data_IF_846307471844
#
_entry.id   IF_846307471844
#
_cell.length_a   1.000
_cell.length_b   1.000
_cell.length_c   1.000
_cell.angle_alpha   90.00
_cell.angle_beta   90.00
_cell.angle_gamma   90.00
#
_symmetry.space_group_name_H-M   'P 1'
#
loop_
_entity.id
_entity.type
_entity.pdbx_description
1 polymer ?
#
# COMPACT_ATOMS: atom_id res chain seq x y z
N UNK A 1 -70.85 6.01 -28.05
CA UNK A 1 -69.72 5.23 -29.05
C UNK A 1 -68.74 5.67 -27.53
N UNK A 2 -67.50 4.64 -27.75
CA UNK A 2 -66.86 4.13 -26.59
C UNK A 2 -65.76 4.41 -26.08
N UNK A 3 -65.45 4.88 -25.25
CA UNK A 3 -64.35 5.36 -24.50
C UNK A 3 -63.25 4.41 -24.13
N UNK A 4 -61.91 4.11 -24.99
CA UNK A 4 -60.84 3.29 -24.67
C UNK A 4 -59.95 3.59 -23.49
N UNK A 5 -60.02 2.64 -22.25
CA UNK A 5 -59.12 2.92 -21.56
C UNK A 5 -58.19 2.00 -21.57
N UNK A 6 -56.78 2.79 -21.75
CA UNK A 6 -55.78 2.15 -21.64
C UNK A 6 -54.49 1.73 -20.91
N UNK A 7 -54.79 0.70 -20.34
CA UNK A 7 -54.45 -0.53 -19.38
C UNK A 7 -52.80 -0.07 -19.10
N UNK A 8 -52.74 0.47 -18.26
CA UNK A 8 -50.66 0.55 -18.13
C UNK A 8 -50.00 -0.85 -17.54
N UNK A 9 -49.01 -1.10 -17.97
CA UNK A 9 -47.86 -2.63 -17.88
C UNK A 9 -48.08 -2.38 -16.48
N UNK A 10 -48.11 -3.98 -16.42
CA UNK A 10 -47.50 -4.03 -14.57
C UNK A 10 -46.04 -4.26 -14.77
N UNK A 11 -45.19 -3.49 -13.98
CA UNK A 11 -43.89 -3.46 -13.79
C UNK A 11 -43.59 -4.49 -12.49
N UNK A 12 -43.41 -5.87 -13.05
CA UNK A 12 -42.29 -6.63 -13.11
C UNK A 12 -41.51 -6.24 -11.71
N UNK A 13 -41.25 -6.73 -10.30
CA UNK A 13 -40.36 -6.76 -9.79
C UNK A 13 -39.11 -6.83 -10.24
N UNK A 14 -38.12 -5.75 -10.27
CA UNK A 14 -36.72 -6.00 -10.91
C UNK A 14 -36.00 -6.72 -9.71
N UNK A 15 -35.28 -7.60 -9.69
CA UNK A 15 -34.79 -8.79 -9.11
C UNK A 15 -33.16 -7.77 -8.57
N UNK A 16 -33.10 -7.40 -7.49
CA UNK A 16 -31.63 -6.96 -7.11
C UNK A 16 -30.44 -7.94 -7.49
N UNK A 17 -29.83 -7.32 -8.71
CA UNK A 17 -28.43 -7.54 -9.26
C UNK A 17 -27.42 -8.29 -7.99
N UNK A 18 -27.17 -9.26 -8.38
CA UNK A 18 -26.22 -10.25 -7.23
C UNK A 18 -24.76 -9.97 -7.51
N UNK A 19 -24.28 -9.02 -7.67
CA UNK A 19 -23.35 -8.43 -8.21
C UNK A 19 -22.54 -7.14 -6.90
N UNK A 20 -22.72 -6.98 -5.93
CA UNK A 20 -21.90 -6.18 -4.75
C UNK A 20 -21.53 -6.91 -3.82
N UNK A 21 -20.59 -7.84 -4.18
CA UNK A 21 -19.36 -8.61 -3.31
C UNK A 21 -18.20 -7.51 -3.11
N UNK A 22 -17.48 -7.67 -2.08
CA UNK A 22 -16.00 -6.91 -1.57
C UNK A 22 -15.32 -7.20 -3.19
N UNK A 23 -15.35 -8.89 -3.51
CA UNK A 23 -14.56 -9.39 -4.20
C UNK A 23 -15.06 -8.81 -5.92
N UNK A 24 -16.21 -8.32 -6.03
CA UNK A 24 -16.70 -7.96 -7.46
C UNK A 24 -16.13 -6.27 -7.63
N UNK A 25 -16.08 -5.77 -6.40
CA UNK A 25 -15.75 -4.25 -6.18
C UNK A 25 -14.34 -4.15 -6.47
N UNK A 26 -13.12 -5.38 -5.94
CA UNK A 26 -11.34 -5.54 -6.39
C UNK A 26 -11.67 -5.62 -7.56
N UNK A 27 -12.38 -6.69 -8.33
CA UNK A 27 -12.06 -7.07 -9.41
C UNK A 27 -13.23 -5.73 -10.40
N UNK A 28 -13.73 -4.67 -10.09
CA UNK A 28 -14.32 -3.75 -10.99
C UNK A 28 -13.23 -2.58 -11.15
N UNK A 29 -12.30 -2.38 -9.95
CA UNK A 29 -11.64 -1.19 -9.83
C UNK A 29 -9.84 -1.86 -10.32
N UNK A 30 -9.48 -3.16 -10.39
CA UNK A 30 -8.60 -3.97 -11.25
C UNK A 30 -8.74 -3.72 -12.66
N UNK A 31 -10.26 -3.80 -12.84
CA UNK A 31 -10.07 -3.59 -14.42
C UNK A 31 -10.46 -2.19 -14.73
N UNK A 32 -11.14 -1.05 -13.69
CA UNK A 32 -10.39 0.31 -14.10
C UNK A 32 -9.26 0.76 -14.18
N UNK A 33 -8.36 -0.47 -13.62
CA UNK A 33 -6.43 0.34 -13.07
C UNK A 33 -6.63 -0.44 -14.93
N UNK A 34 -6.40 -1.71 -14.54
CA UNK A 34 -5.96 -2.35 -16.20
C UNK A 34 -6.19 -1.65 -17.59
N UNK A 35 -7.76 -0.97 -17.46
CA UNK A 35 -8.21 -0.52 -18.91
C UNK A 35 -7.92 1.04 -19.04
N UNK A 36 -7.33 1.66 -17.62
CA UNK A 36 -6.93 2.93 -18.06
C UNK A 36 -4.92 2.65 -17.78
N UNK A 37 -4.69 2.64 -19.43
CA UNK A 37 -3.32 2.25 -19.65
C UNK A 37 -2.16 3.59 -19.16
N UNK A 38 -2.53 4.77 -19.04
CA UNK A 38 -1.62 5.51 -18.63
C UNK A 38 -1.05 5.22 -16.89
N UNK A 39 -2.45 4.94 -16.26
CA UNK A 39 -2.91 4.73 -14.60
C UNK A 39 -1.97 3.64 -14.40
N UNK A 40 -2.35 2.47 -15.37
CA UNK A 40 -1.61 1.49 -14.74
C UNK A 40 -0.17 1.28 -15.61
N UNK A 41 0.29 1.85 -16.42
CA UNK A 41 2.12 1.95 -16.78
C UNK A 41 2.55 2.84 -15.52
N UNK A 42 1.72 3.98 -14.95
CA UNK A 42 2.56 4.56 -14.09
C UNK A 42 2.75 4.19 -12.98
N UNK A 43 1.49 3.63 -12.67
CA UNK A 43 1.78 2.39 -11.11
C UNK A 43 2.36 1.45 -11.36
N UNK A 44 2.61 1.13 -12.62
CA UNK A 44 3.71 -0.52 -12.32
C UNK A 44 5.18 0.16 -12.67
N UNK A 45 4.84 0.78 -13.85
CA UNK A 45 6.36 1.52 -14.17
C UNK A 45 7.42 2.21 -12.92
N UNK A 46 6.90 2.84 -12.20
CA UNK A 46 7.55 3.80 -11.07
C UNK A 46 8.27 3.19 -10.34
N UNK A 47 7.77 2.18 -9.30
CA UNK A 47 7.98 1.13 -8.78
C UNK A 47 9.16 0.19 -9.16
N UNK A 48 9.30 0.23 -10.36
CA UNK A 48 9.75 -0.68 -10.80
C UNK A 48 11.14 -0.32 -11.47
N UNK A 49 10.93 0.84 -12.11
CA UNK A 49 12.22 2.00 -12.40
C UNK A 49 12.75 2.37 -11.47
N UNK A 50 12.02 2.78 -10.33
CA UNK A 50 13.01 2.65 -9.01
C UNK A 50 13.81 1.64 -8.28
N UNK A 51 13.05 0.15 -8.95
CA UNK A 51 13.96 -0.71 -8.65
C UNK A 51 15.18 -0.91 -9.36
N UNK A 52 15.09 -0.79 -10.96
CA UNK A 52 16.22 -0.67 -11.96
C UNK A 52 17.20 -0.03 -11.64
N UNK A 53 16.95 1.33 -11.12
CA UNK A 53 17.71 2.66 -10.91
C UNK A 53 18.63 2.58 -9.67
N UNK A 54 18.05 2.01 -8.90
CA UNK A 54 19.04 1.28 -7.59
C UNK A 54 19.79 0.19 -7.71
N UNK A 55 19.35 -0.37 -8.54
CA UNK A 55 20.31 -1.62 -9.08
C UNK A 55 21.68 -1.64 -10.11
N UNK A 56 21.06 -0.41 -11.10
CA UNK A 56 21.58 -0.28 -11.92
C UNK A 56 23.25 0.56 -11.64
N UNK A 57 22.89 2.02 -10.84
CA UNK A 57 23.45 2.61 -9.76
C UNK A 57 24.99 1.89 -8.65
N UNK A 58 24.70 0.95 -8.97
CA UNK A 58 26.07 0.26 -8.54
C UNK A 58 26.00 0.37 -6.67
N UNK A 59 26.13 -1.13 -6.03
CA UNK A 59 25.38 -1.20 -4.74
C UNK A 59 26.02 -0.18 -3.38
N UNK A 60 25.97 0.93 -3.23
CA UNK A 60 25.97 0.78 -1.72
C UNK A 60 25.31 -0.26 -0.77
N UNK A 61 26.10 -0.88 0.20
CA UNK A 61 25.61 -1.81 1.21
C UNK A 61 25.60 -3.23 0.21
N UNK A 62 24.86 -4.13 1.33
CA UNK A 62 24.60 -6.21 0.95
C UNK A 62 23.13 -5.74 0.34
N UNK A 63 23.29 -7.15 -0.38
CA UNK A 63 21.86 -7.35 -0.62
C UNK A 63 20.46 -7.45 0.27
N UNK A 64 20.68 -7.55 1.42
CA UNK A 64 19.75 -7.25 2.25
C UNK A 64 19.03 -5.79 2.16
N UNK A 65 20.58 -4.92 2.41
CA UNK A 65 20.40 -3.52 2.32
C UNK A 65 19.21 -2.86 1.49
N UNK A 66 20.27 -3.38 -0.49
CA UNK A 66 19.14 -3.30 -1.34
C UNK A 66 17.67 -3.61 -1.15
N UNK A 67 17.63 -5.01 -0.65
CA UNK A 67 16.17 -5.64 -1.04
C UNK A 67 15.21 -4.55 0.14
N UNK A 68 16.07 -4.30 1.63
CA UNK A 68 15.10 -3.56 2.12
C UNK A 68 14.85 -1.76 2.03
N UNK A 69 15.13 -1.23 0.91
CA UNK A 69 15.58 0.14 0.37
C UNK A 69 14.48 0.04 -0.83
N UNK A 70 14.43 -1.09 -1.34
CA UNK A 70 13.45 -1.73 -2.54
C UNK A 70 11.76 -1.85 -1.90
N UNK A 71 11.95 -2.47 -0.47
CA UNK A 71 10.93 -2.63 -0.41
C UNK A 71 10.22 -1.67 0.29
N UNK A 72 10.99 -0.79 0.87
CA UNK A 72 10.21 0.96 1.58
C UNK A 72 9.82 1.50 0.36
N UNK A 73 11.07 1.75 -0.62
CA UNK A 73 10.48 2.78 -1.64
C UNK A 73 9.13 2.29 -2.38
N UNK A 74 9.28 0.53 -2.72
CA UNK A 74 7.97 0.77 -3.52
C UNK A 74 6.94 0.23 -2.93
N UNK A 75 6.94 0.29 -1.55
CA UNK A 75 6.14 0.29 -0.97
C UNK A 75 5.14 1.44 -0.77
N UNK A 76 6.36 2.50 -0.15
CA UNK A 76 6.21 3.75 -0.45
C UNK A 76 5.10 4.15 -1.44
N UNK A 77 5.94 4.35 -2.69
CA UNK A 77 5.22 4.75 -3.91
C UNK A 77 4.01 3.89 -4.43
N UNK A 78 4.20 2.53 -4.43
CA UNK A 78 3.04 1.67 -5.30
C UNK A 78 2.04 1.63 -4.24
N UNK A 79 2.23 1.44 -2.80
CA UNK A 79 0.61 1.19 -1.91
C UNK A 79 0.45 2.84 -1.05
N UNK A 80 1.71 3.50 -0.65
CA UNK A 80 1.26 4.50 0.77
C UNK A 80 0.92 5.22 -0.43
N UNK A 81 1.35 5.95 -1.59
CA UNK A 81 1.38 7.40 -2.15
C UNK A 81 -0.48 6.84 -3.16
N UNK A 82 0.00 5.62 -3.82
CA UNK A 82 -1.40 5.51 -4.66
C UNK A 82 -2.73 4.97 -4.24
N UNK A 83 -2.48 4.10 -2.81
CA UNK A 83 -3.82 4.15 -2.14
C UNK A 83 -4.68 5.70 -1.44
N UNK A 84 -3.80 6.24 -1.23
CA UNK A 84 -3.87 7.90 -0.70
C UNK A 84 -4.38 8.41 -1.75
N UNK A 85 -4.00 8.67 -2.52
CA UNK A 85 -4.27 9.54 -4.07
C UNK A 85 -5.64 8.77 -4.19
N UNK A 86 -5.63 7.09 -4.63
CA UNK A 86 -7.02 6.52 -5.07
C UNK A 86 -8.02 7.08 -3.65
N UNK A 87 -8.07 6.84 -2.70
CA UNK A 87 -8.60 7.47 -1.69
C UNK A 87 -9.70 8.38 -1.76
N UNK A 88 -8.36 9.59 -1.73
CA UNK A 88 -8.97 11.34 -2.27
C UNK A 88 -9.89 11.13 -3.58
N UNK A 89 -9.41 10.50 -4.26
CA UNK A 89 -9.98 10.76 -5.86
C UNK A 89 -11.62 10.30 -5.61
N UNK A 90 -11.86 9.16 -5.11
CA UNK A 90 -13.02 8.32 -4.70
C UNK A 90 -14.10 9.31 -4.12
N UNK A 91 -13.27 9.58 -3.19
CA UNK A 91 -13.77 10.52 -1.66
C UNK A 91 -14.42 11.87 -2.59
N UNK A 92 -13.50 12.66 -2.80
CA UNK A 92 -14.19 13.45 -3.98
C UNK A 92 -14.74 13.29 -4.98
N UNK A 93 -15.30 12.53 -5.96
CA UNK A 93 -16.44 11.89 -6.66
C UNK A 93 -17.22 11.39 -5.66
N UNK A 94 -17.55 11.18 -4.85
CA UNK A 94 -19.11 11.10 -4.06
C UNK A 94 -18.91 9.41 -4.27
N UNK A 95 -18.33 8.95 -4.87
CA UNK A 95 -18.02 7.56 -5.36
C UNK A 95 -18.62 6.40 -4.05
N UNK A 96 -18.05 7.09 -2.98
CA UNK A 96 -17.93 5.97 -1.73
C UNK A 96 -19.48 6.22 -1.05
N UNK A 97 -20.09 7.41 -1.43
CA UNK A 97 -21.37 7.72 -0.79
C UNK A 97 -22.62 6.44 -1.69
N UNK A 98 -22.13 6.48 -3.13
CA UNK A 98 -22.94 5.51 -3.89
C UNK A 98 -23.08 4.38 -3.54
N UNK A 99 -21.82 3.60 -3.30
CA UNK A 99 -21.45 1.93 -2.23
C UNK A 99 -22.03 1.88 -1.23
N UNK A 100 -22.28 2.98 -0.56
CA UNK A 100 -22.56 2.56 0.84
C UNK A 100 -24.12 2.58 1.01
N UNK A 101 -24.96 3.41 -0.11
CA UNK A 101 -26.24 2.73 0.04
C UNK A 101 -26.07 1.42 -0.81
N UNK A 102 -25.45 1.05 -0.79
CA UNK A 102 -25.42 -0.66 -1.51
C UNK A 102 -25.24 -1.33 0.01
N UNK A 103 -25.21 -3.44 -0.17
CA UNK A 103 -25.53 -3.98 0.69
C UNK A 103 -24.00 -3.98 1.60
N UNK A 104 -22.65 -3.61 0.93
CA UNK A 104 -21.30 -4.03 1.19
C UNK A 104 -20.70 -3.44 2.66
N UNK A 105 -20.26 -3.72 3.12
CA UNK A 105 -19.79 -3.66 4.95
C UNK A 105 -18.90 -2.28 4.30
N UNK A 106 -18.80 -1.26 5.26
CA UNK A 106 -17.71 -0.18 5.19
C UNK A 106 -16.15 -0.83 5.18
N UNK A 107 -15.96 -1.97 5.77
CA UNK A 107 -14.52 -2.68 6.05
C UNK A 107 -14.21 -3.37 3.88
N UNK A 108 -15.50 -4.25 3.63
CA UNK A 108 -15.55 -4.44 2.53
C UNK A 108 -15.55 -3.64 1.25
N UNK A 109 -15.44 -2.34 1.19
CA UNK A 109 -15.29 -1.05 0.41
C UNK A 109 -13.78 -1.22 0.08
N UNK A 110 -13.27 -0.98 1.44
CA UNK A 110 -12.48 -0.33 1.67
C UNK A 110 -11.10 -1.56 0.99
N UNK A 111 -11.20 -2.53 1.61
CA UNK A 111 -10.71 -3.53 1.33
C UNK A 111 -10.39 -3.97 -0.36
N UNK A 112 -11.91 -3.54 -0.72
CA UNK A 112 -12.21 -3.55 -2.21
C UNK A 112 -11.21 -2.92 -2.98
N UNK A 113 -10.79 -1.47 -2.21
CA UNK A 113 -9.96 -0.63 -2.81
C UNK A 113 -8.76 -1.07 -2.77
N UNK A 114 -7.97 -1.25 -1.66
CA UNK A 114 -6.75 -1.45 -1.76
C UNK A 114 -6.21 -2.71 -2.38
N UNK A 115 -6.76 -4.07 -1.94
CA UNK A 115 -6.47 -5.22 -2.11
C UNK A 115 -5.87 -5.63 -3.52
N UNK A 116 -6.23 -4.91 -4.66
CA UNK A 116 -6.10 -4.89 -5.93
C UNK A 116 -4.67 -3.82 -6.18
N UNK A 117 -4.29 -2.67 -5.24
CA UNK A 117 -3.00 -2.35 -5.37
C UNK A 117 -1.99 -3.22 -4.18
N UNK A 118 -2.48 -3.88 -3.35
CA UNK A 118 -1.35 -4.72 -2.33
C UNK A 118 -1.34 -5.85 -3.29
N UNK A 119 -1.95 -6.13 -4.44
CA UNK A 119 -1.98 -7.47 -5.14
C UNK A 119 -0.70 -7.16 -6.30
N UNK A 120 -0.76 -6.16 -6.66
CA UNK A 120 0.19 -5.28 -7.61
C UNK A 120 1.57 -5.08 -7.35
N UNK A 121 1.76 -4.60 -5.69
CA UNK A 121 2.90 -4.51 -5.16
C UNK A 121 3.37 -5.49 -5.21
N UNK A 122 2.71 -6.45 -4.22
CA UNK A 122 2.92 -7.61 -3.74
C UNK A 122 3.73 -8.49 -5.26
N UNK A 123 3.59 -8.63 -6.31
CA UNK A 123 3.76 -9.16 -7.41
C UNK A 123 4.63 -8.56 -8.03
N UNK A 124 5.07 -7.02 -8.41
CA UNK A 124 6.09 -6.27 -8.39
C UNK A 124 7.47 -6.90 -7.45
N UNK A 125 7.23 -7.09 -6.19
CA UNK A 125 8.28 -7.30 -4.67
C UNK A 125 8.70 -8.57 -5.38
N UNK A 126 7.93 -9.46 -5.51
CA UNK A 126 8.26 -10.73 -5.80
C UNK A 126 9.18 -10.88 -7.18
N UNK A 127 8.77 -10.23 -7.99
CA UNK A 127 9.56 -9.94 -9.37
C UNK A 127 11.14 -9.55 -9.35
N UNK A 128 10.97 -7.90 -8.34
CA UNK A 128 12.68 -7.01 -8.16
C UNK A 128 13.33 -8.19 -7.35
N UNK A 129 13.06 -8.51 -5.94
CA UNK A 129 13.21 -9.31 -5.05
C UNK A 129 13.78 -10.78 -5.46
N UNK A 130 13.16 -11.47 -6.78
CA UNK A 130 13.26 -12.70 -7.19
C UNK A 130 14.51 -12.38 -8.11
N UNK A 131 14.49 -11.23 -9.17
CA UNK A 131 15.89 -11.01 -9.67
C UNK A 131 17.31 -10.82 -8.73
N UNK A 132 17.41 -9.89 -7.34
CA UNK A 132 17.99 -9.94 -6.20
C UNK A 132 18.53 -11.27 -6.20
N UNK A 133 17.43 -12.19 -5.77
CA UNK A 133 17.74 -13.19 -5.04
C UNK A 133 18.55 -14.45 -6.06
N UNK A 134 18.64 -14.05 -7.12
CA UNK A 134 19.46 -14.53 -8.22
C UNK A 134 20.79 -15.01 -7.89
N UNK A 135 21.70 -13.73 -7.61
CA UNK A 135 22.76 -13.76 -7.00
C UNK A 135 23.09 -13.72 -5.61
N UNK A 136 21.73 -13.62 -4.66
CA UNK A 136 22.58 -13.72 -3.49
C UNK A 136 20.43 -13.98 -2.92
N UNK A 137 20.17 -15.12 -2.57
CA UNK A 137 19.13 -15.38 -1.78
C UNK A 137 18.98 -15.36 0.08
N UNK A 138 17.96 -15.10 -0.19
CA UNK A 138 17.59 -14.38 1.62
C UNK A 138 17.81 -15.72 2.18
N UNK A 139 18.42 -15.60 3.21
CA UNK A 139 18.67 -16.66 4.47
C UNK A 139 17.73 -17.22 4.90
N UNK A 140 16.89 -16.30 4.89
CA UNK A 140 15.57 -16.20 6.40
C UNK A 140 14.44 -16.07 5.26
N UNK A 141 13.98 -16.67 4.41
CA UNK A 141 12.87 -16.20 3.54
C UNK A 141 11.67 -16.24 4.46
N UNK A 142 11.37 -17.13 5.24
CA UNK A 142 9.75 -17.24 6.15
C UNK A 142 9.89 -15.40 6.64
N UNK A 143 11.38 -14.95 7.40
CA UNK A 143 11.49 -13.73 8.15
C UNK A 143 10.81 -12.27 7.20
N UNK A 144 12.07 -12.95 5.71
CA UNK A 144 11.49 -11.85 5.17
C UNK A 144 9.91 -11.73 4.12
N UNK A 145 9.10 -12.66 4.30
CA UNK A 145 7.65 -12.90 4.32
C UNK A 145 7.02 -11.79 5.34
N UNK A 146 7.54 -11.89 6.29
CA UNK A 146 6.88 -11.49 7.50
C UNK A 146 7.13 -10.00 7.51
N UNK A 147 8.24 -9.40 7.34
CA UNK A 147 9.10 -8.23 7.14
C UNK A 147 8.13 -7.31 5.97
N UNK A 148 7.89 -7.88 4.81
CA UNK A 148 6.88 -7.52 3.54
C UNK A 148 5.78 -7.42 4.11
N UNK A 149 4.56 -8.41 4.75
CA UNK A 149 3.45 -8.19 5.16
C UNK A 149 3.32 -7.77 6.70
N UNK A 150 4.33 -7.25 7.12
CA UNK A 150 3.85 -6.06 8.03
C UNK A 150 4.02 -4.56 7.39
N UNK A 151 5.41 -4.69 6.36
CA UNK A 151 5.66 -3.27 5.68
C UNK A 151 4.46 -3.06 5.44
N UNK A 152 3.36 -3.92 4.41
CA UNK A 152 2.10 -3.93 3.59
C UNK A 152 0.95 -3.11 4.57
N UNK A 153 0.53 -4.06 5.61
CA UNK A 153 -0.24 -3.66 6.49
C UNK A 153 0.32 -2.02 7.51
N UNK A 154 1.58 -1.98 7.63
CA UNK A 154 2.00 -0.27 7.95
C UNK A 154 1.40 0.52 6.76
N UNK A 155 1.94 0.36 5.93
CA UNK A 155 1.85 1.43 4.72
C UNK A 155 0.24 1.14 4.06
N UNK A 156 0.02 0.56 4.00
CA UNK A 156 -1.73 0.33 3.72
C UNK A 156 -2.07 1.41 4.71
N UNK A 157 -2.13 0.69 6.00
CA UNK A 157 -2.69 1.92 7.34
C UNK A 157 -2.37 3.32 7.30
N UNK A 158 -1.29 3.48 6.97
CA UNK A 158 -0.49 5.33 6.82
C UNK A 158 -1.59 5.61 5.28
N UNK A 159 -1.88 4.92 4.65
CA UNK A 159 -2.68 5.20 3.45
C UNK A 159 -4.03 5.69 3.86
N UNK A 160 -4.86 4.93 4.34
CA UNK A 160 -5.99 5.54 4.98
C UNK A 160 -6.06 6.58 6.14
N UNK A 161 -4.97 6.51 7.00
CA UNK A 161 -4.55 7.47 8.00
C UNK A 161 -4.83 9.25 7.18
N UNK A 162 -3.89 9.18 6.03
CA UNK A 162 -3.17 10.30 4.97
C UNK A 162 -4.52 10.50 4.30
N UNK A 163 -5.16 9.65 3.87
CA UNK A 163 -6.56 9.58 2.93
C UNK A 163 -7.28 10.71 3.55
N UNK A 164 -7.40 10.20 5.06
CA UNK A 164 -8.38 11.30 5.96
C UNK A 164 -8.17 12.86 6.15
N UNK A 165 -7.09 13.20 5.31
CA UNK A 165 -6.68 14.41 5.87
C UNK A 165 -6.49 14.97 3.97
N UNK A 166 -6.43 14.09 3.11
CA UNK A 166 -6.21 14.39 2.00
C UNK A 166 -7.70 14.79 1.06
N UNK A 167 -7.69 16.22 0.66
CA UNK A 167 -9.16 16.76 0.00
C UNK A 167 -9.49 16.15 -1.40
N UNK A 168 -8.18 15.93 -1.93
CA UNK A 168 -7.93 15.75 -3.27
C UNK A 168 -6.75 14.82 -3.68
N UNK A 169 -6.71 14.26 -5.15
CA UNK A 169 -5.95 13.41 -5.45
C UNK A 169 -4.33 14.24 -5.72
N UNK A 170 -4.26 15.81 -5.79
CA UNK A 170 -3.55 16.71 -5.85
C UNK A 170 -2.78 16.80 -4.72
N UNK A 171 -3.41 17.06 -3.51
CA UNK A 171 -3.52 17.34 -2.31
C UNK A 171 -2.57 16.04 -1.34
N UNK A 172 -3.20 14.86 -1.70
CA UNK A 172 -2.92 13.78 -1.87
C UNK A 172 -0.89 13.72 -1.94
N UNK A 173 -0.83 14.55 -2.98
CA UNK A 173 0.79 14.22 -3.39
C UNK A 173 1.29 15.09 -2.72
N UNK A 174 1.19 15.91 -1.77
CA UNK A 174 1.84 16.80 -0.33
C UNK A 174 1.99 16.50 0.74
N UNK A 175 0.55 15.66 1.37
CA UNK A 175 0.22 15.09 2.51
C UNK A 175 1.43 13.66 2.96
N UNK A 176 1.69 12.90 1.63
CA UNK A 176 2.39 11.93 1.95
C UNK A 176 3.72 12.17 2.01
N UNK A 177 4.10 13.07 1.17
CA UNK A 177 5.63 13.12 1.17
C UNK A 177 6.17 13.33 2.76
N UNK A 178 5.38 13.82 3.97
CA UNK A 178 6.84 13.82 4.88
C UNK A 178 7.08 11.86 5.64
N UNK A 179 5.91 11.14 5.50
CA UNK A 179 5.80 9.95 6.15
C UNK A 179 6.69 8.85 5.12
N UNK A 180 6.86 9.57 3.54
CA UNK A 180 7.49 8.68 2.42
C UNK A 180 8.89 9.29 2.87
N UNK A 181 9.34 10.61 2.68
CA UNK A 181 10.67 10.93 2.98
C UNK A 181 11.24 10.47 4.12
N UNK A 182 10.43 10.84 5.30
CA UNK A 182 11.51 9.78 6.84
C UNK A 182 11.50 8.60 6.24
N UNK A 183 10.62 7.66 5.87
CA UNK A 183 10.29 5.94 5.65
C UNK A 183 12.05 5.60 5.20
N UNK A 184 11.84 6.10 3.49
CA UNK A 184 12.79 6.59 2.71
C UNK A 184 13.91 6.86 3.09
N UNK A 185 14.06 8.20 3.58
CA UNK A 185 15.30 8.44 4.08
C UNK A 185 16.15 7.71 4.96
N UNK A 186 15.61 6.82 6.21
CA UNK A 186 16.02 6.26 7.29
C UNK A 186 16.33 4.89 6.57
N UNK A 187 15.50 4.49 5.30
CA UNK A 187 15.90 2.86 4.56
C UNK A 187 17.49 3.43 3.65
N UNK A 188 17.80 4.98 3.32
CA UNK A 188 18.93 5.53 2.49
C UNK A 188 19.88 5.19 3.60
N UNK A 189 19.58 5.95 4.74
CA UNK A 189 20.58 6.45 6.15
C UNK A 189 21.06 4.64 6.39
N UNK A 190 20.32 3.91 6.75
CA UNK A 190 20.71 2.53 6.72
C UNK A 190 21.52 2.05 5.78
N UNK A 191 21.05 2.27 4.14
CA UNK A 191 22.10 1.82 2.95
C UNK A 191 23.67 2.12 3.11
N UNK A 192 23.50 3.45 3.61
CA UNK A 192 24.74 4.09 3.23
C UNK A 192 26.08 3.96 4.54
N UNK A 193 25.48 3.86 5.61
CA UNK A 193 25.75 3.49 7.25
C UNK A 193 25.56 2.44 8.13
N UNK A 194 24.88 1.42 7.76
CA UNK A 194 24.83 0.41 8.38
C UNK A 194 24.13 0.54 9.88
N UNK A 195 24.59 -0.06 10.29
CA UNK A 195 24.58 -0.33 12.02
C UNK A 195 25.47 0.72 12.68
N UNK A 196 26.28 1.06 12.10
CA UNK A 196 27.19 2.31 12.23
C UNK A 196 26.56 3.68 12.01
N UNK A 197 26.33 4.88 13.18
CA UNK A 197 25.75 5.98 13.81
C UNK A 197 24.57 5.86 13.83
N UNK A 198 24.53 6.48 15.34
CA UNK A 198 22.69 6.39 15.65
C UNK A 198 21.77 5.51 15.68
N UNK A 199 22.47 3.71 15.95
CA UNK A 199 21.46 2.31 15.65
C UNK A 199 20.09 2.80 16.17
N UNK A 200 20.03 3.61 17.74
CA UNK A 200 19.23 3.19 18.31
C UNK A 200 17.63 4.30 17.66
N UNK A 201 18.42 5.58 17.13
CA UNK A 201 17.56 6.40 16.43
C UNK A 201 17.21 5.61 15.06
N UNK A 202 17.64 5.54 14.41
CA UNK A 202 17.43 4.41 12.67
C UNK A 202 16.46 3.52 13.38
N UNK A 203 16.70 2.50 14.80
CA UNK A 203 15.54 1.45 14.57
C UNK A 203 14.25 2.11 15.39
N UNK A 204 13.73 3.05 15.92
CA UNK A 204 12.72 3.66 16.53
C UNK A 204 12.38 4.53 15.27
N UNK A 205 12.78 5.25 14.31
CA UNK A 205 12.35 6.05 13.50
C UNK A 205 11.22 5.02 12.15
N UNK A 206 10.17 5.42 11.54
CA UNK A 206 9.37 4.63 10.89
C UNK A 206 10.15 3.54 9.93
N UNK A 207 9.90 2.55 9.82
CA UNK A 207 10.47 1.89 8.87
C UNK A 207 12.13 1.54 8.92
N UNK A 208 12.72 2.29 10.14
CA UNK A 208 14.08 1.63 10.69
C UNK A 208 14.03 0.37 11.32
N UNK A 209 13.58 0.00 11.91
CA UNK A 209 13.35 -1.50 12.45
C UNK A 209 12.98 -2.14 11.14
N UNK A 210 12.26 -2.34 10.53
CA UNK A 210 11.83 -2.68 9.60
C UNK A 210 13.19 -3.41 8.56
N UNK A 211 13.43 -1.88 8.13
CA UNK A 211 15.03 -2.02 7.64
C UNK A 211 15.84 -3.15 7.95
N UNK A 212 16.10 -2.73 9.11
CA UNK A 212 17.28 -3.97 9.47
C UNK A 212 16.57 -5.09 9.58
N UNK A 213 15.40 -5.64 9.69
CA UNK A 213 14.89 -7.03 9.96
C UNK A 213 14.66 -7.06 8.51
N UNK A 214 14.55 -6.48 7.23
CA UNK A 214 14.67 -7.15 6.06
C UNK A 214 16.13 -7.41 5.86
N UNK A 215 17.19 -6.54 6.31
CA UNK A 215 18.80 -6.35 6.36
C UNK A 215 18.92 -8.28 6.79
N UNK A 216 18.76 -8.68 8.30
CA UNK A 216 18.50 -9.63 9.08
C UNK A 216 17.75 -10.75 8.03
N UNK A 217 16.92 -10.77 7.60
CA UNK A 217 15.73 -11.95 7.16
C UNK A 217 16.81 -12.30 5.68
N UNK A 218 17.57 -11.72 4.84
CA UNK A 218 18.29 -11.22 3.72
C UNK A 218 19.70 -11.93 3.80
N UNK A 219 20.51 -11.28 4.43
CA UNK A 219 22.01 -11.49 4.46
C UNK A 219 22.39 -12.87 5.81
N UNK A 220 21.21 -12.88 6.77
CA UNK A 220 21.43 -13.64 8.28
C UNK A 220 22.00 -12.70 9.04
N UNK A 221 22.31 -13.30 10.27
CA UNK A 221 22.71 -12.80 11.55
C UNK A 221 21.95 -13.55 12.85
N UNK A 222 21.98 -12.78 13.98
CA UNK A 222 21.98 -12.93 15.14
C UNK A 222 20.25 -13.06 15.33
N UNK A 223 19.46 -14.00 15.40
CA UNK A 223 18.10 -14.20 15.64
C UNK A 223 17.90 -13.40 17.24
N UNK A 224 18.68 -13.21 18.23
CA UNK A 224 18.44 -12.67 19.32
C UNK A 224 17.86 -11.08 19.19
N UNK A 225 18.67 -10.45 18.26
CA UNK A 225 17.73 -8.90 17.58
C UNK A 225 16.08 -9.11 17.17
N UNK A 226 15.76 -10.55 17.14
CA UNK A 226 14.02 -10.37 16.54
C UNK A 226 13.34 -9.58 17.56
N UNK A 227 13.26 -9.33 19.04
CA UNK A 227 12.50 -8.69 19.60
C UNK A 227 12.64 -7.36 19.57
N UNK A 228 14.17 -7.04 19.20
CA UNK A 228 14.27 -5.18 19.44
C UNK A 228 14.00 -4.54 18.21
N UNK A 229 13.89 -5.61 17.24
CA UNK A 229 13.94 -5.26 15.69
C UNK A 229 12.31 -5.59 15.55
N UNK A 230 11.32 -6.39 16.09
CA UNK A 230 10.01 -6.54 15.62
C UNK A 230 9.03 -5.22 16.92
N UNK A 231 9.43 -4.99 17.72
CA UNK A 231 8.95 -4.12 18.80
C UNK A 231 8.79 -2.74 18.18
N UNK A 232 9.60 -1.80 17.52
CA UNK A 232 9.03 -0.82 16.64
C UNK A 232 8.43 -0.92 15.49
N UNK A 233 9.16 -1.97 14.48
CA UNK A 233 8.36 -2.50 13.46
C UNK A 233 6.36 -2.34 13.87
N UNK A 234 6.51 -3.32 14.60
CA UNK A 234 5.09 -3.22 15.40
C UNK A 234 4.37 -2.17 15.59
N UNK A 235 5.47 -1.44 16.70
CA UNK A 235 4.72 -0.59 17.03
C UNK A 235 4.43 0.68 15.52
N UNK A 236 5.09 1.05 15.12
CA UNK A 236 4.39 2.30 13.74
C UNK A 236 3.41 1.43 13.02
N UNK A 237 2.95 -0.28 12.78
CA UNK A 237 2.56 -0.99 11.72
C UNK A 237 1.03 -0.42 12.98
N UNK A 238 0.66 -0.80 14.61
CA UNK A 238 0.09 -0.63 15.00
C UNK A 238 -0.45 0.98 15.18
N UNK A 239 0.15 2.15 15.21
CA UNK A 239 0.33 3.57 15.06
C UNK A 239 -0.33 3.83 13.56
N UNK A 240 0.13 3.40 12.69
CA UNK A 240 -0.30 3.69 11.61
C UNK A 240 -1.86 3.05 11.64
N UNK A 241 -2.32 2.03 12.23
CA UNK A 241 -3.48 1.23 12.32
C UNK A 241 -4.38 1.91 13.06
N UNK A 242 -4.02 2.70 14.40
CA UNK A 242 -4.63 3.31 14.83
C UNK A 242 -4.77 4.75 14.36
N UNK A 243 -4.00 5.17 13.98
CA UNK A 243 -3.87 6.43 12.79
C UNK A 243 -5.54 5.69 11.70
N UNK A 244 -5.16 5.11 10.90
CA UNK A 244 -6.11 5.12 9.88
C UNK A 244 -7.51 4.80 10.78
N UNK A 245 -7.80 3.67 11.50
CA UNK A 245 -8.93 3.80 12.36
C UNK A 245 -9.74 5.45 13.12
N UNK A 246 -8.95 5.83 13.16
CA UNK A 246 -9.36 6.95 14.00
C UNK A 246 -9.67 8.67 13.04
N UNK A 247 -8.74 8.42 11.85
CA UNK A 247 -8.27 9.57 10.78
C UNK A 247 -9.75 9.36 10.00
N UNK A 248 -9.76 8.04 9.27
CA UNK A 248 -10.51 7.67 8.04
C UNK A 248 -11.61 8.48 8.19
N UNK A 249 -12.34 9.46 7.41
CA UNK A 249 -13.69 9.66 7.71
C UNK A 249 -14.08 9.59 5.85
N UNK A 250 -15.33 9.16 6.15
CA UNK A 250 -15.85 8.98 4.84
C UNK A 250 -16.99 9.99 3.89
N UNK A 251 -17.01 11.13 4.22
CA UNK A 251 -17.48 12.41 3.87
C UNK A 251 -15.97 13.27 3.76
N UNK A 252 -15.89 14.06 2.63
CA UNK A 252 -14.94 15.11 2.82
C UNK A 252 -15.18 16.29 3.46
N UNK A 253 -14.35 17.20 4.10
CA UNK A 253 -14.47 18.05 5.46
C UNK A 253 -14.76 19.04 4.18
N UNK A 254 -15.87 19.89 4.50
CA UNK A 254 -16.01 21.26 3.07
C UNK A 254 -15.14 22.27 3.71
#
# INVERSE_FOLDING_TARGET
MTTATTARPSESPATPSRRSGPVAIAVAELRMLVRNRTVALCALLLPLAFGALTFAFGSYGTGGMLAGVQIIGMLGLGVYVTATTTLAARRQSLHLKRLRSGSVSDAGIIGGLVLPIVAVSLAQLVIVLGVLAVQEPPAHLGLLVVAVLVAEVMFAAFALATAGFSTSPEHAQYTTMPIYLITLGVAIWWTITGADDLLWLKRILPGGGLMELIVLAWNGGDLGLLPVLLAPTLLWAAVAVAAAVRMFRWEPRR
#
